data_IF_985094323780
#
_entry.id   IF_985094323780
#
_cell.length_a   1.000
_cell.length_b   1.000
_cell.length_c   1.000
_cell.angle_alpha   90.00
_cell.angle_beta   90.00
_cell.angle_gamma   90.00
#
_symmetry.space_group_name_H-M   'P 1'
#
loop_
_entity.id
_entity.type
_entity.pdbx_description
1 polymer ?
#
# COMPACT_ATOMS: atom_id res chain seq x y z
N UNK A 1 10.90 9.46 23.97
CA UNK A 1 12.06 8.53 23.21
C UNK A 1 13.35 8.94 22.81
N UNK A 2 14.22 8.03 22.48
CA UNK A 2 15.32 8.28 21.45
C UNK A 2 15.23 7.93 20.18
N UNK A 3 15.87 7.83 18.93
CA UNK A 3 15.77 7.85 17.87
C UNK A 3 16.08 6.95 17.50
N UNK A 4 16.79 5.93 18.19
CA UNK A 4 17.35 4.42 17.96
C UNK A 4 16.20 3.17 18.22
N UNK A 5 15.60 3.97 19.44
CA UNK A 5 14.65 3.00 20.18
C UNK A 5 13.32 3.59 18.97
N UNK A 6 12.89 4.51 18.18
CA UNK A 6 11.96 4.44 17.16
C UNK A 6 11.89 3.79 16.60
N UNK A 7 13.03 3.99 15.77
CA UNK A 7 13.29 3.30 14.69
C UNK A 7 13.02 2.04 14.87
N UNK A 8 13.86 1.00 15.80
CA UNK A 8 13.85 -0.32 16.28
C UNK A 8 12.26 -0.60 16.49
N UNK A 9 11.52 0.35 17.05
CA UNK A 9 9.88 0.32 17.34
C UNK A 9 9.16 -0.03 15.93
N UNK A 10 9.68 0.79 15.10
CA UNK A 10 9.21 1.27 13.40
C UNK A 10 9.46 0.08 12.85
N UNK A 11 10.55 -0.41 12.74
CA UNK A 11 10.70 -1.90 12.71
C UNK A 11 10.12 -3.13 12.92
N UNK A 12 9.53 -3.34 14.09
CA UNK A 12 9.32 -4.12 14.89
C UNK A 12 7.46 -4.10 14.12
N UNK A 13 7.00 -2.96 14.52
CA UNK A 13 5.77 -2.39 13.70
C UNK A 13 5.59 -2.67 12.47
N UNK A 14 6.23 -2.63 11.39
CA UNK A 14 6.36 -2.39 10.12
C UNK A 14 6.54 -4.36 9.85
N UNK A 15 6.63 -4.97 10.56
CA UNK A 15 6.99 -6.42 10.76
C UNK A 15 8.68 -6.73 10.18
N UNK A 16 9.16 -6.11 9.72
CA UNK A 16 10.66 -6.16 9.13
C UNK A 16 11.52 -7.05 9.85
N UNK A 17 11.31 -6.46 11.66
CA UNK A 17 12.16 -7.44 12.45
C UNK A 17 11.16 -8.91 13.25
N UNK A 18 10.28 -8.70 12.60
CA UNK A 18 8.89 -9.30 13.55
C UNK A 18 8.33 -9.81 12.37
N UNK A 19 8.55 -10.68 11.17
CA UNK A 19 7.62 -11.02 10.16
C UNK A 19 6.79 -12.05 10.28
N UNK A 20 5.56 -11.78 9.81
CA UNK A 20 4.33 -12.66 10.02
C UNK A 20 4.79 -14.34 9.62
N UNK A 21 3.63 -14.91 9.18
CA UNK A 21 3.54 -16.32 9.02
C UNK A 21 3.33 -16.04 7.81
N UNK A 22 1.97 -16.05 7.25
CA UNK A 22 1.64 -15.95 5.68
C UNK A 22 1.78 -14.34 5.31
N UNK A 23 1.59 -14.52 3.51
CA UNK A 23 1.51 -13.22 3.34
C UNK A 23 0.11 -12.18 3.52
N UNK A 24 -1.21 -12.99 3.77
CA UNK A 24 -2.32 -12.59 4.35
C UNK A 24 -2.10 -12.12 5.80
N UNK A 25 -1.22 -12.72 6.52
CA UNK A 25 -0.71 -11.75 8.03
C UNK A 25 -0.88 -10.57 7.73
N UNK A 26 0.55 -10.88 6.86
CA UNK A 26 1.28 -9.27 6.55
C UNK A 26 0.25 -8.33 6.23
N UNK A 27 -0.33 -8.84 5.51
CA UNK A 27 -1.74 -7.66 4.73
C UNK A 27 -2.94 -7.46 5.53
N UNK A 28 -3.04 -8.59 6.38
CA UNK A 28 -3.97 -7.77 7.53
C UNK A 28 -3.24 -7.04 8.55
N UNK A 29 -1.87 -7.25 9.10
CA UNK A 29 -1.80 -6.50 10.04
C UNK A 29 -1.20 -4.81 9.38
N UNK A 30 -0.39 -5.00 7.80
CA UNK A 30 -0.35 -3.25 7.93
C UNK A 30 -1.73 -2.36 6.94
N UNK A 31 -2.64 -3.37 7.84
CA UNK A 31 -4.04 -2.78 6.66
C UNK A 31 -3.70 -2.68 4.94
N UNK A 32 -2.90 -1.82 4.87
CA UNK A 32 -3.02 -1.46 3.23
C UNK A 32 -1.05 -0.95 3.12
N UNK A 33 -1.12 -1.40 1.81
CA UNK A 33 0.49 -1.18 1.32
C UNK A 33 0.28 -0.53 0.07
N UNK A 34 0.98 0.43 -0.35
CA UNK A 34 0.67 1.69 -1.73
C UNK A 34 1.44 0.23 -2.82
N UNK A 35 0.90 -0.01 -3.48
CA UNK A 35 0.82 -0.69 -4.95
C UNK A 35 0.46 0.21 -5.96
N UNK A 36 1.62 0.89 -6.03
CA UNK A 36 1.34 1.55 -7.57
C UNK A 36 2.20 1.27 -8.57
N UNK A 37 3.26 0.57 -7.98
CA UNK A 37 4.04 -0.31 -8.59
C UNK A 37 3.37 -1.88 -7.92
N UNK A 38 3.20 -2.18 -8.87
CA UNK A 38 2.20 -4.13 -8.22
C UNK A 38 3.25 -4.63 -7.86
N UNK A 39 4.09 -4.45 -8.42
CA UNK A 39 5.72 -5.68 -8.03
C UNK A 39 6.26 -5.20 -7.05
N UNK A 40 6.32 -3.66 -6.64
CA UNK A 40 6.58 -3.49 -5.15
C UNK A 40 5.54 -3.33 -3.89
N UNK A 41 4.43 -3.48 -4.34
CA UNK A 41 3.33 -3.78 -3.33
C UNK A 41 3.57 -5.26 -2.91
N UNK A 42 3.90 -5.86 -4.09
CA UNK A 42 3.83 -7.90 -3.67
C UNK A 42 4.94 -8.05 -2.90
N UNK A 43 5.88 -7.54 -3.11
CA UNK A 43 7.27 -7.02 -2.44
C UNK A 43 7.31 -6.79 -0.70
N UNK A 44 6.12 -6.22 -0.48
CA UNK A 44 6.33 -5.03 0.55
C UNK A 44 5.69 -6.34 1.45
N UNK A 45 4.56 -6.55 1.03
CA UNK A 45 3.89 -8.05 2.28
C UNK A 45 4.83 -8.89 2.32
N UNK A 46 5.77 -9.77 1.09
CA UNK A 46 7.02 -10.83 1.02
C UNK A 46 8.13 -10.24 1.96
N UNK A 47 8.32 -9.02 2.09
CA UNK A 47 9.82 -8.96 3.00
C UNK A 47 8.83 -8.81 4.16
N UNK A 48 7.89 -8.71 4.49
CA UNK A 48 7.47 -8.67 5.99
C UNK A 48 6.67 -10.15 6.38
N UNK A 49 6.79 -11.24 5.57
CA UNK A 49 6.49 -12.22 6.07
C UNK A 49 7.44 -13.29 5.65
N UNK A 50 7.50 -14.86 6.77
CA UNK A 50 8.65 -15.07 6.85
C UNK A 50 8.97 -16.54 5.85
N UNK A 51 10.11 -16.83 5.76
CA UNK A 51 11.07 -17.50 4.71
C UNK A 51 11.18 -16.68 3.67
N UNK A 52 11.69 -18.04 2.34
CA UNK A 52 11.68 -17.31 1.02
C UNK A 52 10.46 -17.36 0.55
N UNK A 53 9.58 -16.22 0.31
CA UNK A 53 8.25 -16.13 -0.48
C UNK A 53 8.66 -15.60 -1.52
N UNK A 54 7.75 -16.49 -2.62
CA UNK A 54 7.88 -15.81 -4.02
C UNK A 54 6.79 -15.14 -4.14
N UNK A 55 7.32 -14.50 -5.78
CA UNK A 55 5.69 -13.57 -6.14
C UNK A 55 4.99 -14.64 -6.58
N UNK A 56 4.44 -15.36 -6.65
CA UNK A 56 3.79 -16.57 -6.95
C UNK A 56 2.81 -16.84 -5.73
N UNK A 57 3.48 -16.96 -4.40
CA UNK A 57 2.80 -17.15 -3.32
C UNK A 57 2.19 -16.09 -3.13
N UNK A 58 2.16 -14.59 -3.41
CA UNK A 58 1.81 -13.34 -2.99
C UNK A 58 0.37 -13.24 -4.79
N UNK A 59 0.35 -13.83 -5.42
CA UNK A 59 -0.51 -13.68 -6.60
C UNK A 59 -1.64 -14.98 -6.56
N UNK A 60 -1.23 -15.70 -5.50
CA UNK A 60 -2.13 -17.01 -5.10
C UNK A 60 -3.37 -16.40 -3.80
N UNK A 61 -2.42 -15.20 -3.40
CA UNK A 61 -3.20 -14.25 -2.32
C UNK A 61 -4.53 -13.57 -3.22
N UNK A 62 -4.61 -13.29 -4.07
CA UNK A 62 -4.86 -12.10 -5.03
C UNK A 62 -6.22 -13.27 -5.71
N UNK A 63 -5.62 -14.75 -6.20
CA UNK A 63 -6.54 -15.58 -6.74
C UNK A 63 -7.25 -16.14 -5.62
N UNK A 64 -6.96 -16.27 -4.56
CA UNK A 64 -7.90 -17.14 -3.63
C UNK A 64 -9.10 -15.75 -2.84
N UNK A 65 -8.66 -14.61 -3.04
CA UNK A 65 -9.71 -13.27 -2.48
C UNK A 65 -9.41 -12.70 -1.07
N UNK A 66 -8.23 -13.40 -1.42
CA UNK A 66 -7.54 -12.84 0.46
C UNK A 66 -7.24 -11.45 0.41
N UNK A 67 -6.48 -11.21 -0.85
CA UNK A 67 -6.33 -10.02 -1.20
C UNK A 67 -6.96 -9.18 -2.17
N UNK A 68 -7.03 -7.63 -2.58
CA UNK A 68 -7.76 -7.24 -3.42
C UNK A 68 -6.73 -6.01 -3.50
N UNK A 69 -6.83 -5.25 -4.67
CA UNK A 69 -6.04 -4.06 -4.73
C UNK A 69 -6.96 -2.78 -5.27
N UNK A 70 -6.62 -1.84 -4.92
CA UNK A 70 -7.90 -0.62 -5.47
C UNK A 70 -7.26 0.01 -4.85
N UNK A 71 -8.02 1.90 -4.94
CA UNK A 71 -8.17 3.37 -4.02
C UNK A 71 -8.89 3.35 -3.37
N UNK A 72 -7.96 3.29 -2.47
CA UNK A 72 -8.44 3.42 -1.22
C UNK A 72 -8.27 4.45 -0.28
N UNK A 73 -7.01 5.49 -0.42
CA UNK A 73 -6.50 6.35 0.10
C UNK A 73 -5.39 7.45 -0.67
N UNK A 74 -5.32 9.00 -0.17
CA UNK A 74 -4.97 9.62 -1.63
C UNK A 74 -4.99 9.81 -2.44
N UNK A 75 -5.85 9.24 -3.34
CA UNK A 75 -6.10 8.90 -4.56
C UNK A 75 -4.75 7.61 -5.41
N UNK A 76 -4.30 6.66 -4.43
CA UNK A 76 -3.26 6.06 -4.77
C UNK A 76 -3.70 4.23 -4.38
N UNK A 77 -3.21 3.43 -5.49
CA UNK A 77 -3.70 2.30 -5.10
C UNK A 77 -2.73 1.53 -4.34
N UNK A 78 -3.70 0.86 -3.40
CA UNK A 78 -2.76 -0.40 -2.26
C UNK A 78 -3.55 -1.42 -2.32
N UNK A 79 -2.67 -2.59 -2.12
CA UNK A 79 -3.20 -3.50 -1.67
C UNK A 79 -3.56 -3.61 -0.18
N UNK A 80 -4.77 -3.98 -0.14
CA UNK A 80 -5.39 -4.29 1.15
C UNK A 80 -5.92 -5.97 1.28
N UNK A 81 -6.26 -6.66 2.86
CA UNK A 81 -7.12 -7.20 3.33
C UNK A 81 -8.78 -7.25 2.26
N UNK A 82 -9.11 -7.79 1.66
CA UNK A 82 -10.36 -8.48 0.91
C UNK A 82 -11.19 -7.96 1.92
N UNK A 83 -11.56 -8.15 2.78
CA UNK A 83 -12.88 -8.30 3.92
C UNK A 83 -12.74 -6.63 4.17
N UNK A 84 -11.73 -5.57 4.50
CA UNK A 84 -11.33 -4.58 5.01
C UNK A 84 -11.75 -3.56 3.84
N UNK A 85 -11.68 -3.48 2.51
CA UNK A 85 -11.86 -2.66 1.59
C UNK A 85 -13.10 -1.96 1.86
N UNK A 86 -14.34 -2.74 2.39
CA UNK A 86 -15.65 -1.49 2.45
C UNK A 86 -15.71 -0.77 3.38
N UNK A 87 -15.52 -1.08 4.59
CA UNK A 87 -15.45 -0.26 5.69
C UNK A 87 -13.83 0.95 5.62
N UNK A 88 -13.48 0.46 4.89
CA UNK A 88 -11.96 1.57 4.59
C UNK A 88 -12.52 2.52 3.55
N UNK A 89 -13.80 2.13 2.46
CA UNK A 89 -14.17 3.12 1.55
C UNK A 89 -14.97 3.90 2.37
N UNK A 90 -15.92 3.27 3.11
CA UNK A 90 -16.95 4.07 3.84
C UNK A 90 -16.13 5.22 4.62
N UNK A 91 -15.02 5.33 5.08
CA UNK A 91 -13.94 6.59 6.12
C UNK A 91 -13.47 6.94 4.74
N UNK A 92 -12.80 6.88 3.71
CA UNK A 92 -12.10 7.45 2.63
C UNK A 92 -12.99 8.13 1.22
N UNK A 93 -13.99 7.46 0.95
CA UNK A 93 -14.40 7.70 -0.73
C UNK A 93 -14.74 9.05 -0.74
N UNK A 94 -15.42 9.98 0.88
CA UNK A 94 -16.05 10.89 0.63
C UNK A 94 -14.63 12.56 -0.27
N UNK A 95 -13.35 11.95 0.64
CA UNK A 95 -12.70 13.05 0.94
C UNK A 95 -11.87 12.64 -0.27
N UNK A 96 -11.65 11.66 -0.87
CA UNK A 96 -11.12 11.13 -2.18
C UNK A 96 -12.00 11.59 -3.75
N UNK A 97 -13.49 11.56 -3.74
CA UNK A 97 -14.33 12.16 -3.84
C UNK A 97 -13.60 14.03 -4.45
N UNK A 98 -14.25 14.28 -3.32
CA UNK A 98 -13.60 16.00 -3.16
C UNK A 98 -12.01 16.24 -3.76
N UNK A 99 -11.39 15.62 -3.81
CA UNK A 99 -10.12 15.80 -4.20
C UNK A 99 -10.24 15.62 -5.62
N UNK A 100 -10.70 14.59 -6.39
CA UNK A 100 -11.20 14.52 -7.83
C UNK A 100 -11.74 15.39 -8.54
N UNK A 101 -12.73 15.71 -7.57
CA UNK A 101 -13.69 16.71 -8.26
C UNK A 101 -13.09 17.77 -9.44
N UNK A 102 -12.25 18.58 -8.98
CA UNK A 102 -11.88 19.59 -10.31
C UNK A 102 -10.90 18.86 -11.30
N UNK A 103 -10.49 17.92 -11.15
CA UNK A 103 -10.06 16.98 -12.65
C UNK A 103 -11.06 15.64 -13.72
N UNK A 104 -12.16 15.71 -12.80
CA UNK A 104 -13.51 14.97 -13.44
C UNK A 104 -14.17 15.82 -13.83
N UNK A 105 -14.29 17.43 -13.35
CA UNK A 105 -14.41 18.60 -14.76
C UNK A 105 -14.03 18.55 -15.65
N UNK A 106 -12.94 18.95 -15.78
CA UNK A 106 -11.65 18.97 -16.62
C UNK A 106 -11.74 17.74 -17.65
N UNK A 107 -12.35 15.94 -17.28
CA UNK A 107 -12.69 15.33 -18.08
C UNK A 107 -13.69 15.50 -18.59
N UNK A 108 -14.74 15.84 -17.98
CA UNK A 108 -15.98 16.13 -18.38
C UNK A 108 -16.77 14.84 -17.88
N UNK A 109 -16.68 14.00 -16.89
CA UNK A 109 -17.32 13.13 -16.14
C UNK A 109 -18.26 13.76 -15.16
N UNK A 110 -19.45 13.32 -15.28
CA UNK A 110 -20.72 13.54 -14.88
C UNK A 110 -21.29 12.42 -14.43
N UNK A 111 -22.10 12.52 -13.35
CA UNK A 111 -23.43 11.57 -12.90
C UNK A 111 -23.91 10.72 -13.72
N UNK A 112 -23.91 11.58 -15.20
CA UNK A 112 -24.90 10.58 -16.19
C UNK A 112 -23.90 9.84 -17.16
N UNK A 113 -22.77 10.19 -17.06
CA UNK A 113 -21.52 9.13 -17.52
C UNK A 113 -20.73 8.31 -16.64
N UNK A 114 -20.91 7.94 -15.51
CA UNK A 114 -20.59 7.32 -14.42
C UNK A 114 -21.94 6.32 -14.37
N UNK A 115 -23.37 6.89 -14.51
CA UNK A 115 -24.01 5.42 -14.38
C UNK A 115 -23.77 4.96 -15.88
N UNK A 116 -23.63 5.26 -16.70
CA UNK A 116 -24.02 4.90 -18.26
C UNK A 116 -22.87 3.71 -17.98
N UNK A 117 -21.77 4.18 -17.28
CA UNK A 117 -20.53 3.12 -16.97
C UNK A 117 -20.62 2.03 -16.44
N UNK A 118 -21.76 2.44 -15.28
CA UNK A 118 -21.92 1.03 -14.26
C UNK A 118 -22.61 0.25 -15.11
N UNK A 119 -23.69 1.16 -15.67
CA UNK A 119 -24.37 -0.17 -16.22
C UNK A 119 -24.27 -1.09 -17.42
N UNK A 120 -23.02 -0.56 -18.05
CA UNK A 120 -22.11 -1.63 -19.45
C UNK A 120 -21.09 -2.30 -18.41
N UNK A 121 -20.34 -2.01 -17.55
CA UNK A 121 -19.42 -2.67 -16.76
C UNK A 121 -19.75 -3.89 -16.16
N UNK A 122 -21.08 -3.28 -15.59
CA UNK A 122 -21.35 -4.48 -14.47
C UNK A 122 -21.52 -5.67 -14.88
N UNK A 123 -22.64 -6.26 -15.92
CA UNK A 123 -22.80 -7.23 -16.80
C UNK A 123 -21.57 -7.71 -17.10
N UNK A 124 -20.66 -7.27 -17.57
CA UNK A 124 -19.53 -7.71 -17.84
C UNK A 124 -18.91 -8.43 -17.15
N UNK A 125 -18.54 -8.18 -15.88
CA UNK A 125 -18.05 -8.32 -14.62
C UNK A 125 -18.69 -9.40 -14.13
N UNK A 126 -19.75 -9.37 -14.24
CA UNK A 126 -20.93 -11.27 -13.41
C UNK A 126 -20.47 -12.08 -14.50
N UNK A 127 -19.93 -11.83 -15.78
CA UNK A 127 -19.49 -13.46 -16.73
C UNK A 127 -18.13 -13.31 -16.46
N UNK A 128 -17.80 -12.69 -15.26
CA UNK A 128 -15.88 -13.05 -14.83
C UNK A 128 -15.22 -11.39 -14.86
N UNK A 129 -13.87 -11.62 -14.38
CA UNK A 129 -12.95 -10.67 -14.53
C UNK A 129 -12.71 -10.25 -15.49
N UNK A 130 -12.31 -8.91 -15.35
CA UNK A 130 -11.75 -8.15 -16.74
C UNK A 130 -10.68 -7.26 -16.51
N UNK A 131 -9.99 -7.04 -17.84
CA UNK A 131 -8.22 -6.68 -17.30
C UNK A 131 -8.79 -5.32 -18.10
N UNK A 132 -8.23 -4.21 -17.52
CA UNK A 132 -7.65 -2.57 -17.93
C UNK A 132 -8.58 -2.49 -19.43
N UNK A 133 -7.49 -2.75 -20.30
CA UNK A 133 -7.71 -2.89 -21.80
C UNK A 133 -9.05 -3.25 -21.85
N UNK A 134 -10.12 -5.07 -21.71
CA UNK A 134 -11.06 -5.20 -21.91
C UNK A 134 -12.36 -3.70 -21.12
N UNK A 135 -12.04 -3.71 -20.27
CA UNK A 135 -13.40 -2.45 -20.08
C UNK A 135 -12.75 -1.32 -20.71
N UNK A 136 -11.84 -0.83 -20.72
CA UNK A 136 -12.01 0.42 -22.04
C UNK A 136 -12.49 0.11 -22.92
N UNK A 137 -12.26 -0.99 -23.66
CA UNK A 137 -13.08 -1.07 -24.98
C UNK A 137 -14.67 -1.15 -24.51
N UNK A 138 -14.90 -1.75 -23.35
CA UNK A 138 -16.22 -1.43 -23.07
C UNK A 138 -16.77 -0.36 -23.04
N UNK A 139 -16.04 0.72 -22.54
CA UNK A 139 -15.96 2.52 -22.34
C UNK A 139 -16.40 3.15 -24.03
N UNK A 140 -15.27 2.35 -24.83
CA UNK A 140 -15.65 2.85 -25.94
C UNK A 140 -16.90 2.01 -27.05
N UNK A 141 -17.10 0.79 -26.26
CA UNK A 141 -18.61 0.65 -27.37
C UNK A 141 -19.26 1.02 -26.93
N UNK A 142 -19.99 1.69 -25.86
CA UNK A 142 -20.78 3.08 -25.42
C UNK A 142 -20.51 4.54 -25.55
N UNK A 143 -19.41 4.94 -26.65
CA UNK A 143 -19.13 5.92 -26.93
C UNK A 143 -18.40 6.75 -26.08
N UNK A 144 -17.85 6.40 -24.57
CA UNK A 144 -17.13 7.15 -24.13
C UNK A 144 -15.17 6.92 -24.28
N UNK A 145 -14.54 8.05 -24.91
CA UNK A 145 -13.02 7.74 -25.24
C UNK A 145 -12.45 7.48 -23.74
N UNK A 146 -11.77 6.40 -23.13
CA UNK A 146 -11.03 6.07 -22.33
C UNK A 146 -9.19 7.02 -22.14
N UNK A 147 -9.42 7.90 -23.51
CA UNK A 147 -8.21 8.69 -23.52
C UNK A 147 -7.71 9.76 -22.51
N UNK A 148 -6.69 9.98 -22.30
CA UNK A 148 -6.14 11.61 -21.27
C UNK A 148 -6.48 10.79 -19.95
N UNK A 149 -6.62 10.45 -19.54
CA UNK A 149 -6.82 9.90 -18.35
C UNK A 149 -8.73 9.66 -18.17
N UNK A 150 -9.56 9.82 -18.56
CA UNK A 150 -10.51 9.65 -18.16
C UNK A 150 -11.05 8.14 -18.36
N UNK A 151 -10.57 7.14 -18.83
CA UNK A 151 -11.03 5.91 -18.32
C UNK A 151 -10.26 5.45 -16.92
N UNK A 152 -9.57 5.85 -17.00
CA UNK A 152 -8.76 5.60 -15.16
C UNK A 152 -9.51 6.49 -14.43
N UNK A 153 -9.99 7.75 -14.74
CA UNK A 153 -10.41 8.50 -13.46
C UNK A 153 -12.32 7.49 -13.21
N UNK A 154 -12.88 7.07 -14.37
CA UNK A 154 -13.94 6.46 -14.02
C UNK A 154 -14.21 4.86 -13.20
N UNK A 155 -12.59 4.36 -13.66
CA UNK A 155 -12.47 2.74 -12.83
C UNK A 155 -11.89 3.25 -11.60
N UNK A 156 -11.52 4.07 -11.57
CA UNK A 156 -11.05 4.95 -9.69
C UNK A 156 -12.10 5.48 -9.09
N UNK A 157 -13.30 5.91 -9.79
CA UNK A 157 -14.82 6.66 -9.40
C UNK A 157 -15.42 5.38 -8.75
N UNK A 158 -15.50 3.92 -9.60
CA UNK A 158 -16.33 2.84 -9.60
C UNK A 158 -15.79 2.06 -8.18
N UNK A 159 -14.21 2.30 -7.92
CA UNK A 159 -13.51 1.50 -7.18
C UNK A 159 -13.64 2.33 -5.56
N UNK A 160 -13.86 3.42 -5.60
CA UNK A 160 -14.37 4.31 -4.61
C UNK A 160 -15.27 4.36 -4.30
N UNK A 161 -16.49 3.78 -5.07
CA UNK A 161 -18.08 3.80 -4.71
C UNK A 161 -18.03 2.19 -4.53
N UNK A 162 -17.08 1.51 -4.34
CA UNK A 162 -17.16 0.10 -3.51
C UNK A 162 -17.70 -0.81 -4.91
N UNK A 163 -18.00 -0.47 -5.92
CA UNK A 163 -18.18 -1.25 -6.40
C UNK A 163 -17.28 -2.55 -7.57
N UNK A 164 -15.95 -2.19 -7.77
CA UNK A 164 -15.24 -3.28 -8.45
C UNK A 164 -13.96 -2.81 -7.42
N UNK A 165 -13.05 -4.07 -7.69
CA UNK A 165 -11.83 -3.54 -7.34
C UNK A 165 -10.87 -4.45 -8.15
N UNK A 166 -9.35 -4.58 -7.94
CA UNK A 166 -8.84 -5.20 -8.94
C UNK A 166 -8.58 -6.64 -8.04
N UNK A 167 -8.59 -7.86 -8.48
CA UNK A 167 -8.86 -9.30 -7.73
C UNK A 167 -7.46 -9.85 -8.41
N UNK A 168 -8.40 -11.20 -9.26
CA UNK A 168 -6.63 -12.15 -9.74
C UNK A 168 -6.08 -11.37 -10.29
N UNK A 169 -5.17 -12.23 -10.16
CA UNK A 169 -3.70 -11.73 -11.44
C UNK A 169 -4.21 -12.51 -13.15
N UNK A 170 -3.69 -11.75 -13.66
CA UNK A 170 -3.93 -12.14 -14.93
C UNK A 170 -3.15 -13.01 -15.38
N UNK A 171 -3.29 -14.34 -16.19
CA UNK A 171 -3.02 -15.06 -16.49
C UNK A 171 -1.62 -14.87 -17.47
N UNK A 172 -0.28 -14.99 -17.45
CA UNK A 172 0.81 -14.34 -18.24
C UNK A 172 1.65 -15.78 -18.03
N UNK A 173 2.93 -16.11 -19.01
CA UNK A 173 4.38 -16.25 -18.86
C UNK A 173 5.02 -15.65 -18.59
N UNK A 174 5.69 -15.67 -17.64
CA UNK A 174 6.95 -14.70 -16.17
C UNK A 174 5.63 -13.39 -15.64
N UNK A 175 6.31 -12.93 -14.79
CA UNK A 175 6.23 -11.73 -14.14
C UNK A 175 5.09 -10.68 -14.83
N UNK A 176 3.62 -10.75 -14.28
CA UNK A 176 2.34 -9.83 -14.97
C UNK A 176 2.70 -8.55 -13.94
N UNK A 177 2.14 -7.62 -14.46
CA UNK A 177 1.85 -6.46 -13.83
C UNK A 177 0.25 -6.40 -13.40
N UNK A 178 -0.47 -7.40 -14.60
CA UNK A 178 -1.82 -7.13 -15.04
C UNK A 178 -2.60 -7.95 -13.88
N UNK A 179 -3.65 -6.95 -13.09
CA UNK A 179 -4.56 -8.07 -12.44
C UNK A 179 -6.42 -7.61 -13.03
N UNK A 180 -6.76 -8.57 -12.87
CA UNK A 180 -8.67 -8.37 -13.04
C UNK A 180 -9.46 -7.54 -12.45
N UNK A 181 -10.03 -6.55 -12.58
CA UNK A 181 -11.21 -6.18 -12.41
C UNK A 181 -12.10 -6.92 -12.07
N UNK A 182 -12.61 -6.77 -10.75
CA UNK A 182 -13.87 -7.88 -10.38
C UNK A 182 -15.13 -6.86 -9.60
N UNK A 183 -16.85 -7.33 -9.39
CA UNK A 183 -17.51 -6.63 -9.02
C UNK A 183 -16.99 -7.25 -7.07
N UNK A 184 -16.74 -5.92 -6.40
CA UNK A 184 -16.83 -5.88 -4.95
C UNK A 184 -17.99 -7.25 -4.54
N UNK A 185 -18.99 -7.04 -5.02
CA UNK A 185 -20.19 -7.78 -4.32
C UNK A 185 -19.80 -9.26 -5.22
N UNK A 186 -19.71 -10.24 -4.37
CA UNK A 186 -19.67 -11.77 -4.97
C UNK A 186 -18.05 -11.88 -4.88
N UNK A 187 -17.23 -11.22 -5.15
CA UNK A 187 -15.78 -11.16 -4.72
C UNK A 187 -15.26 -11.47 -3.07
N UNK A 188 -16.00 -10.59 -2.41
CA UNK A 188 -15.85 -10.16 -1.45
C UNK A 188 -16.85 -10.86 -0.30
N UNK A 189 -17.03 -12.11 -0.50
CA UNK A 189 -18.49 -12.36 0.48
C UNK A 189 -18.60 -12.52 1.99
N UNK A 190 -17.62 -12.35 2.82
CA UNK A 190 -17.52 -11.89 3.88
C UNK A 190 -16.66 -10.53 4.53
N UNK A 191 -17.38 -9.26 4.47
CA UNK A 191 -16.79 -8.11 4.27
C UNK A 191 -16.86 -7.77 6.14
N UNK A 192 -15.71 -7.37 6.69
CA UNK A 192 -15.33 -6.74 7.80
C UNK A 192 -16.19 -5.35 7.92
N UNK A 193 -17.09 -5.69 9.49
CA UNK A 193 -17.56 -4.18 9.78
C UNK A 193 -17.34 -4.05 10.88
N UNK A 194 -16.02 -3.05 11.55
CA UNK A 194 -16.20 -2.59 12.77
C UNK A 194 -17.16 -1.80 13.34
N UNK A 195 -16.99 -1.49 14.48
CA UNK A 195 -18.47 -0.86 14.90
C UNK A 195 -17.60 0.82 15.08
N UNK A 196 -16.74 0.85 14.77
CA UNK A 196 -16.47 2.68 14.50
C UNK A 196 -15.05 2.20 13.90
N UNK A 197 -15.62 2.53 12.34
CA UNK A 197 -14.49 2.36 11.06
C UNK A 197 -13.67 3.78 11.06
N UNK A 198 -13.84 4.58 11.58
CA UNK A 198 -12.67 6.00 11.58
C UNK A 198 -11.71 5.58 13.12
N UNK A 199 -12.55 5.04 14.27
CA UNK A 199 -11.10 4.52 14.94
C UNK A 199 -10.00 3.63 14.71
N UNK A 200 -11.08 2.26 13.84
CA UNK A 200 -10.14 1.01 13.81
C UNK A 200 -9.27 1.64 12.52
N UNK A 201 -9.38 2.49 11.65
CA UNK A 201 -8.41 3.26 10.63
C UNK A 201 -7.01 3.54 11.92
N UNK A 202 -7.36 4.14 12.71
CA UNK A 202 -6.34 4.64 13.59
C UNK A 202 -5.86 3.43 14.34
N UNK A 203 -6.05 2.89 14.62
CA UNK A 203 -5.77 1.93 15.92
C UNK A 203 -4.93 0.69 14.57
N UNK A 204 -5.83 0.62 13.78
CA UNK A 204 -5.20 -0.44 12.35
C UNK A 204 -3.48 0.23 11.99
N UNK A 205 -3.37 1.24 11.47
CA UNK A 205 -2.44 2.71 11.18
C UNK A 205 -1.40 2.01 12.43
N UNK A 206 -2.06 2.18 13.74
CA UNK A 206 -0.54 2.62 14.84
C UNK A 206 0.31 1.09 14.82
N UNK A 207 -0.88 0.35 14.65
CA UNK A 207 -0.59 -1.84 14.71
C UNK A 207 0.38 -1.67 13.71
N UNK A 208 0.70 -1.02 12.40
CA UNK A 208 1.13 -1.52 11.58
C UNK A 208 2.19 -0.28 11.65
N UNK A 209 2.48 0.93 12.08
CA UNK A 209 3.52 2.19 11.50
C UNK A 209 3.91 2.18 13.02
N UNK A 210 3.60 2.00 14.24
CA UNK A 210 3.33 2.70 15.09
C UNK A 210 5.36 2.83 16.07
N UNK A 211 5.43 3.46 16.72
CA UNK A 211 4.67 4.59 17.11
C UNK A 211 5.31 6.30 16.12
N UNK A 212 4.04 6.39 15.93
CA UNK A 212 3.28 7.34 15.27
C UNK A 212 2.20 8.37 15.78
N UNK A 213 2.20 9.38 15.06
CA UNK A 213 1.45 10.86 15.78
C UNK A 213 0.33 10.71 14.68
N UNK A 214 -0.68 11.91 14.86
CA UNK A 214 -1.87 12.07 14.30
C UNK A 214 -1.55 12.79 12.83
N UNK A 215 -0.11 13.79 13.20
CA UNK A 215 0.17 14.16 11.55
C UNK A 215 0.22 13.05 10.70
N UNK A 216 0.83 12.06 11.11
CA UNK A 216 1.60 11.26 10.46
C UNK A 216 0.42 10.06 9.79
N UNK A 217 -0.77 9.56 10.94
CA UNK A 217 -1.87 8.88 10.29
C UNK A 217 -2.77 9.89 9.23
N UNK A 218 -2.86 11.25 9.46
CA UNK A 218 -3.33 12.27 8.58
C UNK A 218 -2.85 12.23 6.91
N UNK A 219 -1.09 12.23 7.39
CA UNK A 219 -0.85 12.56 6.18
C UNK A 219 -0.99 10.80 5.43
N UNK A 220 -0.94 9.89 6.03
CA UNK A 220 -0.80 8.07 5.40
C UNK A 220 -2.53 8.14 5.18
N UNK A 221 -3.64 8.43 5.82
CA UNK A 221 -5.07 7.91 5.73
C UNK A 221 -5.66 9.38 4.16
N UNK A 222 -4.69 10.50 4.24
CA UNK A 222 -5.39 11.49 3.61
C UNK A 222 -6.80 11.98 3.70
N UNK A 223 -7.03 11.61 5.40
CA UNK A 223 -8.03 12.73 6.17
C UNK A 223 -7.69 13.99 6.47
N UNK A 224 -8.80 15.04 6.98
CA UNK A 224 -7.96 16.12 7.60
C UNK A 224 -7.49 16.03 9.03
N UNK A 225 -7.20 16.80 9.18
CA UNK A 225 -6.13 16.87 10.75
C UNK A 225 -7.30 16.72 11.87
N UNK A 226 -8.30 17.33 11.79
CA UNK A 226 -9.80 17.27 12.50
C UNK A 226 -10.12 15.74 12.66
N UNK A 227 -10.53 15.48 10.94
CA UNK A 227 -10.83 13.94 11.38
C UNK A 227 -10.02 12.94 11.90
N UNK A 228 -8.49 13.12 11.99
CA UNK A 228 -7.44 11.90 12.58
C UNK A 228 -7.60 12.33 14.04
N UNK A 229 -7.74 13.84 14.68
CA UNK A 229 -7.94 14.06 15.70
C UNK A 229 -9.16 13.11 16.80
N UNK A 230 -9.87 12.90 15.92
CA UNK A 230 -11.52 12.75 16.01
C UNK A 230 -11.16 10.82 15.83
N UNK A 231 -10.58 10.52 15.08
CA UNK A 231 -10.09 9.32 15.21
C UNK A 231 -9.33 8.37 16.12
N UNK A 232 -8.02 9.13 16.62
CA UNK A 232 -7.61 9.08 17.80
C UNK A 232 -8.30 8.67 19.35
N UNK A 233 -9.42 10.16 19.26
CA UNK A 233 -9.97 10.29 20.50
C UNK A 233 -10.92 9.14 20.89
N UNK A 234 -11.61 8.45 19.85
CA UNK A 234 -12.07 7.14 19.80
C UNK A 234 -11.55 6.32 20.22
N UNK A 235 -10.20 6.24 19.96
CA UNK A 235 -9.58 4.98 19.69
C UNK A 235 -8.42 4.93 21.13
N UNK A 236 -8.91 5.59 22.10
CA UNK A 236 -7.96 6.10 23.07
C UNK A 236 -7.59 4.81 24.22
N UNK A 237 -8.65 3.79 24.11
CA UNK A 237 -8.52 2.78 24.92
C UNK A 237 -7.66 1.09 24.37
N UNK A 238 -7.52 2.00 22.74
CA UNK A 238 -7.18 0.55 21.88
C UNK A 238 -5.51 1.09 21.48
N UNK A 239 -4.55 2.31 22.43
CA UNK A 239 -3.29 2.34 21.58
C UNK A 239 -2.80 2.97 23.02
N UNK A 240 -1.70 2.93 22.65
CA UNK A 240 -0.90 3.74 24.22
C UNK A 240 0.18 4.48 23.71
N UNK A 241 -0.09 5.69 24.19
CA UNK A 241 0.45 7.19 24.02
C UNK A 241 1.51 6.88 24.89
N UNK A 242 2.52 6.92 24.05
CA UNK A 242 4.40 6.42 24.92
C UNK A 242 5.08 7.79 25.24
N UNK A 243 4.54 9.08 24.51
CA UNK A 243 5.11 10.10 24.56
C UNK A 243 3.39 11.29 24.02
N UNK A 244 3.67 12.57 24.25
CA UNK A 244 2.83 13.36 23.80
C UNK A 244 2.92 13.47 22.55
N UNK A 245 1.62 13.07 21.72
CA UNK A 245 1.07 13.09 20.49
C UNK A 245 1.49 11.71 19.41
N UNK A 246 2.17 10.93 20.51
CA UNK A 246 3.29 9.51 19.93
C UNK A 246 2.71 8.67 20.56
N UNK A 247 1.82 7.76 19.66
CA UNK A 247 0.96 6.45 19.94
C UNK A 247 2.03 4.92 19.22
N UNK A 248 1.48 4.08 20.10
CA UNK A 248 1.39 2.83 19.35
C UNK A 248 0.46 1.73 19.98
N UNK A 249 0.98 0.33 19.24
CA UNK A 249 -0.14 -0.78 20.03
C UNK A 249 0.04 -0.79 21.13
N UNK A 250 -1.08 -1.54 21.45
CA UNK A 250 -1.16 -2.54 22.73
C UNK A 250 -0.41 -3.32 22.83
N UNK A 251 -0.40 -4.32 21.88
CA UNK A 251 0.00 -5.41 21.66
C UNK A 251 1.60 -5.73 20.61
N UNK A 252 2.33 -5.67 21.33
CA UNK A 252 3.96 -5.71 20.60
C UNK A 252 4.25 -7.25 20.57
N UNK A 253 4.73 -7.72 19.15
CA UNK A 253 5.51 -8.77 19.43
C UNK A 253 6.11 -8.92 19.75
N UNK A 254 6.86 -9.95 20.56
CA UNK A 254 7.44 -10.30 22.17
C UNK A 254 8.76 -11.00 21.18
N UNK A 255 8.88 -11.37 19.87
CA UNK A 255 10.18 -11.64 19.52
C UNK A 255 10.70 -11.11 17.99
N UNK A 256 11.63 -10.41 18.44
CA UNK A 256 12.19 -9.63 17.02
C UNK A 256 13.75 -10.35 16.93
N UNK A 257 13.83 -9.89 15.20
CA UNK A 257 15.12 -10.18 14.82
C UNK A 257 15.94 -9.61 15.17
N UNK A 258 17.44 -9.69 15.09
CA UNK A 258 18.50 -8.56 14.73
C UNK A 258 17.48 -7.02 14.07
N UNK A 259 17.71 -6.14 15.21
CA UNK A 259 17.49 -4.97 14.20
C UNK A 259 18.50 -3.82 13.43
N UNK A 260 19.48 -4.78 13.55
CA UNK A 260 20.72 -4.18 12.34
C UNK A 260 21.01 -4.81 11.40
N UNK A 261 19.59 -5.48 10.79
CA UNK A 261 19.69 -6.16 9.77
C UNK A 261 19.71 -5.34 8.24
N UNK A 262 20.25 -5.73 7.11
CA UNK A 262 19.92 -4.66 6.04
C UNK A 262 18.18 -5.42 5.55
N UNK A 263 17.45 -4.62 5.12
CA UNK A 263 16.44 -4.45 4.33
C UNK A 263 16.42 -4.02 3.16
N UNK A 264 16.04 -4.52 1.83
CA UNK A 264 15.88 -3.79 0.60
C UNK A 264 14.52 -3.77 0.35
N UNK A 265 14.27 -2.22 0.56
CA UNK A 265 12.66 -1.90 0.54
C UNK A 265 12.05 -1.73 -1.02
N UNK A 266 11.08 -1.98 -1.31
CA UNK A 266 10.40 -1.50 -2.55
C UNK A 266 10.49 -0.24 -2.99
N UNK A 267 9.83 0.16 -4.06
CA UNK A 267 9.66 1.43 -3.98
C UNK A 267 8.20 1.48 -3.76
N UNK A 268 7.99 3.32 -2.86
CA UNK A 268 6.61 3.66 -2.16
C UNK A 268 6.35 2.59 -0.79
N UNK A 269 7.61 1.71 -0.62
CA UNK A 269 7.27 1.25 1.07
C UNK A 269 6.23 1.91 2.41
N UNK A 270 5.99 0.75 2.52
CA UNK A 270 5.22 1.66 4.07
C UNK A 270 5.87 2.32 4.91
N UNK A 271 7.55 2.00 4.99
CA UNK A 271 8.29 2.31 6.09
C UNK A 271 8.62 3.46 5.69
N UNK A 272 8.97 3.88 4.40
CA UNK A 272 9.72 5.19 4.10
C UNK A 272 8.31 6.53 3.82
N UNK A 273 6.84 5.88 3.45
CA UNK A 273 6.10 7.06 3.03
C UNK A 273 5.01 6.95 3.79
N UNK A 274 4.51 6.28 5.16
CA UNK A 274 3.50 6.52 6.23
C UNK A 274 3.80 7.63 6.99
N UNK A 275 4.60 8.16 7.00
CA UNK A 275 5.11 9.48 7.89
C UNK A 275 5.28 10.49 6.97
N UNK A 276 4.78 11.71 8.10
CA UNK A 276 4.77 12.95 7.61
C UNK A 276 6.10 14.24 7.40
N UNK A 277 6.61 13.54 8.23
CA UNK A 277 8.09 13.81 8.43
C UNK A 277 8.83 12.52 8.55
N UNK A 278 9.38 12.75 7.32
CA UNK A 278 11.02 10.82 7.44
C UNK A 278 12.13 11.98 8.12
N UNK A 279 12.36 12.60 8.47
CA UNK A 279 13.73 12.73 8.76
C UNK A 279 14.32 11.94 9.72
N UNK A 280 13.41 11.22 10.35
CA UNK A 280 14.10 10.03 11.43
C UNK A 280 14.72 9.09 10.59
N UNK A 281 14.10 8.11 9.38
CA UNK A 281 14.21 6.98 8.50
C UNK A 281 15.07 7.48 7.49
N UNK A 282 15.73 8.96 7.37
CA UNK A 282 16.40 9.47 5.97
C UNK A 282 16.95 10.79 6.16
N UNK A 283 18.30 11.12 6.04
CA UNK A 283 19.04 12.28 6.42
C UNK A 283 18.51 13.76 5.59
N UNK A 284 17.78 14.63 5.94
CA UNK A 284 17.65 14.97 5.15
C UNK A 284 17.90 16.12 3.70
N UNK A 285 19.08 15.47 4.05
CA UNK A 285 20.11 16.04 2.73
C UNK A 285 20.02 14.86 1.55
N UNK A 286 19.31 13.93 2.22
CA UNK A 286 18.60 12.95 0.70
C UNK A 286 17.27 12.32 0.57
N UNK A 287 16.46 13.07 1.32
CA UNK A 287 15.11 13.39 1.24
C UNK A 287 14.81 13.30 -0.31
N UNK A 288 15.39 14.73 -1.45
CA UNK A 288 15.19 14.93 -2.44
C UNK A 288 15.40 13.24 -3.22
N UNK A 289 16.72 12.89 -2.88
CA UNK A 289 16.68 11.72 -4.08
C UNK A 289 15.99 10.43 -3.85
N UNK A 290 15.90 10.16 -2.50
CA UNK A 290 14.22 9.09 -2.40
C UNK A 290 13.44 9.67 -3.16
N UNK A 291 12.99 10.68 -2.70
CA UNK A 291 11.53 11.31 -3.01
C UNK A 291 10.27 11.40 -1.94
N UNK A 292 9.25 11.76 -2.31
CA UNK A 292 8.56 11.85 -3.80
C UNK A 292 9.08 13.21 -4.35
N UNK A 293 9.68 12.67 -5.39
CA UNK A 293 9.95 13.80 -6.44
C UNK A 293 9.09 14.38 -7.17
N UNK A 294 9.22 15.36 -8.10
CA UNK A 294 8.04 16.48 -8.89
C UNK A 294 6.92 15.45 -9.30
N UNK A 295 7.41 14.20 -10.15
CA UNK A 295 6.24 13.49 -10.38
C UNK A 295 5.54 12.42 -9.43
N UNK A 296 5.72 12.42 -8.42
CA UNK A 296 5.43 11.94 -6.72
C UNK A 296 6.06 10.43 -6.96
N UNK A 297 6.99 10.69 -7.86
CA UNK A 297 7.82 8.71 -7.49
C UNK A 297 8.93 8.70 -6.32
N UNK A 298 8.49 7.44 -5.34
CA UNK A 298 9.78 7.31 -4.43
C UNK A 298 10.52 6.04 -4.30
N UNK A 299 11.64 6.45 -4.71
CA UNK A 299 12.55 4.92 -5.17
C UNK A 299 12.54 3.58 -3.73
N UNK A 300 12.95 3.11 -4.69
CA UNK A 300 13.16 1.30 -3.40
C UNK A 300 14.47 1.79 -2.80
N UNK A 301 14.60 1.21 -1.50
CA UNK A 301 15.64 2.13 -0.82
C UNK A 301 15.80 0.97 0.16
N UNK A 302 17.50 1.04 0.76
CA UNK A 302 18.38 0.46 1.27
C UNK A 302 18.26 0.43 2.65
N UNK A 303 17.76 0.02 3.96
CA UNK A 303 17.30 0.19 5.13
C UNK A 303 18.58 -0.44 6.47
N UNK A 304 19.67 -0.04 6.98
CA UNK A 304 19.94 -0.40 7.88
C UNK A 304 19.97 0.20 9.05
N UNK A 305 19.65 -0.25 10.24
CA UNK A 305 19.52 -0.31 12.01
C UNK A 305 18.11 0.59 11.48
N UNK A 306 17.02 0.61 10.92
CA UNK A 306 16.06 1.61 10.06
C UNK A 306 16.41 2.76 9.94
N UNK A 307 17.61 3.27 9.00
CA UNK A 307 17.91 4.04 8.27
C UNK A 307 18.15 4.19 7.25
N UNK A 308 17.39 5.12 6.14
CA UNK A 308 17.98 4.95 4.73
C UNK A 308 19.52 4.78 4.68
N UNK A 309 20.22 4.25 4.17
CA UNK A 309 22.00 4.12 3.78
C UNK A 309 21.96 4.49 2.34
N UNK A 310 20.57 4.14 1.21
CA UNK A 310 20.62 4.15 0.23
C UNK A 310 19.59 3.73 -0.58
N UNK A 311 19.76 4.08 -2.35
CA UNK A 311 19.02 3.33 -2.91
C UNK A 311 19.30 2.25 -4.11
N UNK A 312 18.29 1.60 -4.25
CA UNK A 312 18.22 0.43 -5.34
C UNK A 312 17.35 0.47 -6.33
N UNK A 313 17.81 -0.41 -7.04
CA UNK A 313 16.23 -0.56 -8.52
C UNK A 313 16.28 -2.08 -8.94
N UNK A 314 15.55 -2.76 -10.16
CA UNK A 314 15.58 -3.68 -10.51
C UNK A 314 16.66 -4.61 -11.27
N UNK A 315 17.12 -3.54 -11.43
CA UNK A 315 18.60 -3.72 -12.27
C UNK A 315 19.55 -4.39 -11.38
N UNK A 316 19.68 -3.36 -10.07
CA UNK A 316 20.44 -3.72 -9.14
C UNK A 316 20.42 -5.84 -8.57
N UNK A 317 19.11 -5.64 -8.16
CA UNK A 317 18.88 -6.94 -7.86
C UNK A 317 18.92 -8.27 -9.18
N UNK A 318 18.37 -7.60 -10.28
CA UNK A 318 18.46 -9.27 -11.03
C UNK A 318 20.04 -8.85 -12.05
N UNK A 319 20.77 -7.42 -12.21
CA UNK A 319 21.53 -7.57 -13.52
C UNK A 319 22.78 -7.28 -12.94
N UNK A 320 22.85 -7.08 -11.44
CA UNK A 320 24.64 -6.68 -11.01
C UNK A 320 24.92 -5.14 -10.95
N UNK A 321 23.52 -4.41 -11.14
CA UNK A 321 24.33 -2.87 -11.08
C UNK A 321 24.22 -2.25 -9.56
N UNK A 322 25.39 -1.68 -9.61
CA UNK A 322 25.60 -1.06 -8.24
C UNK A 322 24.34 -0.61 -8.01
N UNK A 323 24.03 -0.56 -6.54
CA UNK A 323 23.05 0.59 -6.02
C UNK A 323 23.76 1.82 -5.67
N UNK A 324 23.15 3.00 -5.41
CA UNK A 324 23.33 4.25 -5.29
C UNK A 324 23.44 4.33 -3.48
N UNK A 325 24.85 4.28 -2.81
CA UNK A 325 24.46 4.15 -1.31
C UNK A 325 25.03 5.99 -0.88
N UNK A 326 24.16 6.52 -0.23
CA UNK A 326 24.64 7.73 0.45
C UNK A 326 25.51 7.72 1.80
N UNK A 327 25.76 6.34 2.69
CA UNK A 327 26.81 6.23 3.67
C UNK A 327 26.77 4.89 3.43
N UNK A 328 28.61 4.56 3.38
CA UNK A 328 28.91 2.87 3.50
C UNK A 328 27.81 2.35 4.15
N UNK A 329 27.71 1.19 4.07
CA UNK A 329 27.14 0.39 4.63
C UNK A 329 27.78 -0.39 5.75
N UNK A 330 27.16 -0.02 6.73
CA UNK A 330 28.20 -1.35 8.07
C UNK A 330 28.19 -2.78 7.68
N UNK A 331 27.15 -3.28 6.69
CA UNK A 331 26.98 -4.95 6.54
C UNK A 331 26.92 -5.01 5.16
N UNK A 332 27.86 -4.79 4.22
CA UNK A 332 27.50 -4.65 2.84
C UNK A 332 27.52 -6.35 2.23
N UNK A 333 27.40 -7.63 3.03
CA UNK A 333 26.79 -9.25 3.38
C UNK A 333 25.87 -8.96 3.25
N UNK A 334 24.97 -8.43 4.50
CA UNK A 334 23.59 -7.65 4.63
C UNK A 334 23.03 -7.20 3.35
N UNK A 335 23.53 -6.59 2.74
CA UNK A 335 23.23 -5.45 1.09
C UNK A 335 23.24 -6.73 0.39
N UNK A 336 24.09 -7.48 0.08
CA UNK A 336 24.07 -8.71 -0.99
C UNK A 336 23.05 -9.22 -0.24
N UNK A 337 22.75 -10.12 0.40
CA UNK A 337 21.28 -11.18 1.13
C UNK A 337 20.06 -10.49 0.54
N UNK A 338 19.61 -8.99 1.25
CA UNK A 338 18.76 -8.69 1.01
C UNK A 338 18.30 -8.17 -0.34
N UNK A 339 19.16 -7.68 -1.36
CA UNK A 339 19.25 -8.19 -2.86
C UNK A 339 18.91 -8.93 -3.22
N UNK A 340 19.46 -10.15 -2.99
CA UNK A 340 19.58 -11.23 -3.70
C UNK A 340 18.28 -11.95 -2.95
N UNK A 341 17.91 -11.59 -1.99
CA UNK A 341 15.82 -12.23 -1.48
C UNK A 341 14.82 -11.56 -2.33
N UNK A 342 15.42 -10.44 -2.31
CA UNK A 342 14.41 -9.98 -4.32
C UNK A 342 14.45 -10.65 -4.82
N UNK A 343 15.69 -10.84 -5.58
CA UNK A 343 15.81 -11.36 -7.07
C UNK A 343 14.65 -12.75 -6.97
N UNK A 344 15.77 -13.40 -5.71
CA UNK A 344 14.44 -14.87 -5.11
C UNK A 344 13.09 -14.47 -5.44
N UNK A 345 12.39 -14.00 -4.84
CA UNK A 345 10.98 -13.18 -5.00
C UNK A 345 10.60 -13.37 -6.22
N UNK A 346 11.41 -12.97 -7.16
CA UNK A 346 11.05 -12.40 -8.92
C UNK A 346 10.76 -14.33 -9.69
N UNK A 347 11.73 -15.21 -8.79
CA UNK A 347 11.91 -16.53 -9.61
C UNK A 347 10.91 -17.37 -9.14
N UNK A 348 10.14 -17.80 -10.18
CA UNK A 348 8.69 -18.69 -9.75
C UNK A 348 9.34 -19.73 -9.83
#
# INVERSE_FOLDING_TARGET
>A
MTSATLLAERLRSHRLTAPTPTVSDAAHHMLAVQSQDFTAGRWALAVRTRGDVTLRDVDRAFDRGDLVRGWTMRGTLHTVPARDLGWMLEVTAARQRQQAATRHRQLGIDDDMIAAVVRAVTPALRDGGRTRAELFEILEGIGIDPAGQRGIHLLFTLTIDGLICQGPVAPRTGVTREQRFVLVEGHIPDPARPDDPLAELFVRYIDGHGPAGIADFSWWSGLTLGQSREAAARATERVVEVEEGLFTAVRRPRRTMDASAVHALGAFDEYYISYADRTDVCAPEHLAAVGPGKNGMVRATLIEQGRVIGTWSHATATRDAPPEFFADPADPAGVTAALGRFARFLDD
#
